data_IF_540390478733
#
_entry.id   IF_540390478733
#
_cell.length_a   1.000
_cell.length_b   1.000
_cell.length_c   1.000
_cell.angle_alpha   90.00
_cell.angle_beta   90.00
_cell.angle_gamma   90.00
#
_symmetry.space_group_name_H-M   'P 1'
#
loop_
_entity.id
_entity.type
_entity.pdbx_description
1 polymer ?
#
# COMPACT_ATOMS: atom_id res chain seq x y z
N UNK A 1 -27.90 34.53 -20.42
CA UNK A 1 -27.62 34.93 -19.33
C UNK A 1 -27.27 33.55 -18.05
N UNK A 2 -26.39 32.73 -17.94
CA UNK A 2 -26.13 31.44 -17.57
C UNK A 2 -25.78 32.01 -16.20
N UNK A 3 -26.77 31.79 -15.55
CA UNK A 3 -26.35 32.06 -13.82
C UNK A 3 -25.09 31.05 -13.07
N UNK A 4 -23.93 31.86 -12.97
CA UNK A 4 -22.79 31.38 -12.40
C UNK A 4 -22.96 31.29 -10.81
N UNK A 5 -23.94 30.34 -10.52
CA UNK A 5 -23.99 30.03 -9.28
C UNK A 5 -22.64 29.85 -8.76
N UNK A 6 -22.19 31.20 -7.88
CA UNK A 6 -21.01 31.01 -7.02
C UNK A 6 -21.58 30.06 -5.99
N UNK A 7 -20.88 28.94 -5.85
CA UNK A 7 -20.57 28.48 -4.62
C UNK A 7 -20.44 28.83 -3.76
N UNK A 8 -20.83 28.84 -2.57
CA UNK A 8 -20.71 29.30 -1.29
C UNK A 8 -19.17 28.79 -0.69
N UNK A 9 -18.15 29.92 -0.51
CA UNK A 9 -17.12 29.33 0.20
C UNK A 9 -16.87 28.39 1.42
N UNK A 10 -17.17 27.72 1.23
CA UNK A 10 -17.31 26.61 2.56
C UNK A 10 -15.76 25.65 2.50
N UNK A 11 -15.39 26.01 3.36
CA UNK A 11 -13.45 25.13 3.97
C UNK A 11 -13.80 23.68 3.27
N UNK A 12 -12.50 23.53 2.66
CA UNK A 12 -12.21 22.48 2.13
C UNK A 12 -12.31 21.11 2.90
N UNK A 13 -12.14 21.44 4.22
CA UNK A 13 -12.78 20.52 5.43
C UNK A 13 -13.57 19.99 5.48
N UNK A 14 -15.04 21.19 5.39
CA UNK A 14 -16.44 20.73 5.58
C UNK A 14 -16.99 19.97 4.54
N UNK A 15 -16.47 20.75 2.99
CA UNK A 15 -17.03 19.71 2.21
C UNK A 15 -16.38 18.60 1.63
N UNK A 16 -14.89 17.82 2.20
CA UNK A 16 -14.63 16.39 2.41
C UNK A 16 -15.54 15.63 3.57
N UNK A 17 -15.57 16.41 5.06
CA UNK A 17 -16.20 15.95 5.58
C UNK A 17 -17.96 15.81 5.32
N UNK A 18 -18.66 16.23 4.48
CA UNK A 18 -20.31 16.22 4.25
C UNK A 18 -20.04 15.34 3.24
N UNK A 19 -19.10 15.10 2.20
CA UNK A 19 -19.25 14.36 0.89
C UNK A 19 -18.89 13.24 0.66
N UNK A 20 -17.51 13.09 1.44
CA UNK A 20 -16.68 11.77 1.80
C UNK A 20 -16.96 11.30 3.51
N UNK A 21 -17.88 11.35 3.79
CA UNK A 21 -18.16 10.47 5.14
C UNK A 21 -17.48 9.48 5.41
N UNK A 22 -16.47 8.84 6.12
CA UNK A 22 -15.54 7.63 6.47
C UNK A 22 -14.85 7.34 5.49
N UNK A 23 -14.39 8.21 4.66
CA UNK A 23 -13.46 8.28 3.44
C UNK A 23 -12.21 9.38 4.37
N UNK A 24 -12.48 10.84 4.98
CA UNK A 24 -11.70 11.38 5.14
C UNK A 24 -10.60 10.74 6.22
N UNK A 25 -9.31 11.07 6.61
CA UNK A 25 -8.56 10.97 7.79
C UNK A 25 -7.92 11.72 8.05
N UNK A 26 -7.82 12.40 9.10
CA UNK A 26 -6.66 13.40 10.23
C UNK A 26 -5.45 12.95 10.13
N UNK A 27 -4.62 13.24 8.71
CA UNK A 27 -3.12 12.65 8.68
C UNK A 27 -2.19 13.19 9.46
N UNK A 28 -2.46 14.21 10.28
CA UNK A 28 -1.75 14.67 11.20
C UNK A 28 -1.60 13.62 12.14
N UNK A 29 -2.63 13.13 11.93
CA UNK A 29 -2.18 12.18 13.70
C UNK A 29 -1.45 10.93 13.14
N UNK A 30 -1.14 10.28 11.75
CA UNK A 30 -0.08 9.74 11.09
C UNK A 30 1.02 9.98 12.20
N UNK A 31 1.56 10.99 12.01
CA UNK A 31 2.94 11.65 12.93
C UNK A 31 2.97 11.40 14.25
N UNK A 32 2.35 10.86 15.14
CA UNK A 32 2.18 11.14 16.24
C UNK A 32 1.92 9.22 16.50
N UNK A 33 1.93 8.41 15.76
CA UNK A 33 1.71 7.47 16.25
C UNK A 33 3.28 6.61 15.42
N UNK A 34 3.93 7.37 14.47
CA UNK A 34 4.66 5.96 13.16
C UNK A 34 5.79 6.73 14.67
N UNK A 35 6.08 7.46 15.39
CA UNK A 35 7.08 7.60 16.21
C UNK A 35 7.28 6.23 17.30
N UNK A 36 8.10 5.50 16.73
CA UNK A 36 8.68 4.30 17.07
C UNK A 36 8.09 2.91 16.58
N UNK A 37 7.72 3.18 15.39
CA UNK A 37 7.55 1.52 14.39
C UNK A 37 7.26 1.86 12.86
N UNK A 38 8.42 1.02 12.28
CA UNK A 38 8.76 0.92 10.73
C UNK A 38 7.24 0.77 10.32
N UNK A 39 6.27 1.42 10.18
CA UNK A 39 4.89 1.01 9.50
C UNK A 39 4.60 1.43 8.37
N UNK A 40 3.86 1.77 7.29
CA UNK A 40 3.56 2.31 6.34
C UNK A 40 2.49 3.11 7.13
N UNK A 41 2.28 4.29 6.20
CA UNK A 41 1.40 5.42 6.16
C UNK A 41 0.18 5.10 5.99
N UNK A 42 0.08 4.30 4.81
CA UNK A 42 -1.69 3.90 4.05
C UNK A 42 -2.29 3.28 5.32
N UNK A 43 -1.40 2.15 6.19
CA UNK A 43 -1.73 1.23 7.14
C UNK A 43 -2.22 2.30 8.25
N UNK A 44 -1.34 3.21 8.77
CA UNK A 44 -1.95 3.67 9.81
C UNK A 44 -3.32 4.29 9.42
N UNK A 45 -3.03 5.16 8.13
CA UNK A 45 -4.37 6.12 8.13
C UNK A 45 -5.58 5.11 7.87
N UNK A 46 -5.28 3.17 7.46
CA UNK A 46 -6.71 2.68 7.50
C UNK A 46 -7.09 2.66 8.64
N UNK A 47 -6.25 2.32 10.05
CA UNK A 47 -6.72 1.95 11.59
C UNK A 47 -7.14 3.58 11.64
N UNK A 48 -6.63 4.65 11.45
CA UNK A 48 -7.13 5.96 11.93
C UNK A 48 -8.45 6.00 11.10
N UNK A 49 -8.63 6.04 9.94
CA UNK A 49 -10.38 5.80 9.18
C UNK A 49 -11.00 4.97 10.39
N UNK A 50 -10.91 3.95 10.82
CA UNK A 50 -11.83 2.97 11.36
C UNK A 50 -11.50 3.59 13.16
N UNK A 51 -11.22 4.03 13.70
CA UNK A 51 -11.22 4.70 14.74
C UNK A 51 -11.26 6.12 15.21
N UNK A 52 -10.59 7.14 14.22
CA UNK A 52 -10.90 8.28 14.79
C UNK A 52 -11.50 9.13 13.16
N UNK A 53 -12.66 8.45 12.57
CA UNK A 53 -13.45 9.46 11.86
C UNK A 53 -14.32 10.17 12.03
N UNK A 54 -14.11 10.99 13.14
CA UNK A 54 -14.80 11.75 13.85
C UNK A 54 -14.43 13.17 14.04
N UNK A 55 -14.56 14.42 13.95
CA UNK A 55 -14.48 15.65 14.51
C UNK A 55 -14.53 16.05 16.04
N UNK A 56 -15.38 14.62 16.44
CA UNK A 56 -15.12 14.92 18.09
C UNK A 56 -13.41 14.96 18.42
N UNK A 57 -13.39 16.11 19.72
CA UNK A 57 -11.56 15.82 20.01
C UNK A 57 -11.74 14.79 20.80
N UNK A 58 -12.96 14.32 21.89
CA UNK A 58 -12.55 13.39 22.93
C UNK A 58 -12.52 11.99 22.25
N UNK A 59 -13.41 12.01 20.80
CA UNK A 59 -13.54 10.85 20.18
C UNK A 59 -12.51 10.47 19.54
N UNK A 60 -11.71 11.14 19.25
CA UNK A 60 -10.07 11.08 18.12
C UNK A 60 -8.87 10.15 19.19
N UNK A 61 -9.09 11.53 20.31
CA UNK A 61 -8.13 10.68 21.34
C UNK A 61 -8.13 9.56 21.93
N UNK A 62 -9.63 8.69 21.84
CA UNK A 62 -9.81 7.18 22.65
C UNK A 62 -9.41 6.77 21.51
N UNK A 63 -9.68 7.18 20.32
CA UNK A 63 -9.14 6.16 18.92
C UNK A 63 -7.83 6.52 18.91
N UNK A 64 -6.99 7.13 19.34
CA UNK A 64 -5.51 7.10 18.88
C UNK A 64 -5.14 5.82 20.03
N UNK A 65 -5.23 5.90 21.44
CA UNK A 65 -5.21 5.27 21.99
C UNK A 65 -5.39 3.91 21.91
N UNK A 66 -6.84 3.69 21.34
CA UNK A 66 -6.75 2.26 20.28
C UNK A 66 -5.89 1.86 19.37
N UNK A 67 -5.70 2.81 18.80
CA UNK A 67 -4.50 2.60 17.53
C UNK A 67 -3.24 2.37 18.06
N UNK A 68 -2.94 2.84 18.46
CA UNK A 68 -1.58 2.35 19.26
C UNK A 68 -1.46 0.95 20.57
N UNK A 69 -2.76 1.12 20.69
CA UNK A 69 -2.91 -0.66 21.59
C UNK A 69 -2.50 -1.29 20.51
N UNK A 70 -3.30 -1.56 19.60
CA UNK A 70 -3.69 -2.48 18.29
C UNK A 70 -2.09 -2.93 17.58
N UNK A 71 -1.15 -1.29 17.16
CA UNK A 71 0.07 -1.80 16.47
C UNK A 71 1.11 -2.24 17.85
N UNK A 72 0.81 -2.32 18.94
CA UNK A 72 1.61 -2.57 20.04
C UNK A 72 1.45 -3.83 20.42
N UNK A 73 0.19 -4.49 19.79
CA UNK A 73 -0.08 -5.91 20.38
C UNK A 73 -0.30 -7.15 19.10
N UNK A 74 -0.68 -6.58 18.22
CA UNK A 74 -0.61 -7.02 16.83
C UNK A 74 0.23 -6.57 15.58
N UNK A 75 0.75 -5.56 15.28
CA UNK A 75 2.28 -5.54 14.41
C UNK A 75 2.84 -5.92 15.03
N UNK A 76 3.41 -6.92 13.53
CA UNK A 76 4.76 -8.02 13.74
C UNK A 76 5.60 -7.00 13.05
N UNK A 77 6.43 -7.11 14.06
CA UNK A 77 8.16 -6.73 13.83
C UNK A 77 9.00 -7.79 13.58
N UNK A 78 9.34 -7.79 12.68
CA UNK A 78 10.43 -8.60 12.35
C UNK A 78 11.40 -9.21 13.35
N UNK A 79 12.09 -8.96 14.33
CA UNK A 79 12.95 -9.30 15.11
C UNK A 79 12.23 -9.60 16.53
N UNK A 80 10.80 -9.47 16.76
CA UNK A 80 9.99 -9.83 17.62
C UNK A 80 9.19 -10.98 17.08
N UNK A 81 9.41 -11.40 16.21
CA UNK A 81 8.38 -12.47 15.29
C UNK A 81 8.65 -13.63 16.33
N UNK A 82 9.41 -14.13 16.41
CA UNK A 82 9.15 -15.63 17.34
C UNK A 82 8.33 -15.30 18.87
N UNK A 83 8.07 -14.01 19.45
CA UNK A 83 7.62 -13.67 20.58
C UNK A 83 6.33 -13.94 20.11
N UNK A 84 5.85 -13.02 18.96
CA UNK A 84 4.42 -13.62 18.66
C UNK A 84 4.08 -14.36 17.92
N UNK A 85 4.85 -15.47 17.62
CA UNK A 85 5.00 -17.09 17.41
C UNK A 85 3.95 -17.88 18.70
N UNK A 86 5.10 -17.28 19.47
CA UNK A 86 4.65 -18.19 20.93
C UNK A 86 3.45 -17.85 21.62
N UNK A 87 3.22 -16.51 21.04
CA UNK A 87 1.74 -15.87 21.35
C UNK A 87 0.46 -16.78 20.94
N UNK A 88 0.40 -16.99 19.47
CA UNK A 88 -0.19 -17.62 18.72
C UNK A 88 -0.39 -19.07 18.91
N UNK A 89 0.34 -19.23 19.36
CA UNK A 89 0.44 -21.12 19.65
C UNK A 89 0.13 -21.33 21.21
N UNK A 90 -0.09 -19.96 22.48
CA UNK A 90 -0.35 -20.12 23.14
C UNK A 90 -1.37 -19.82 23.64
N UNK A 91 -1.92 -18.95 22.79
CA UNK A 91 -3.68 -18.72 22.66
C UNK A 91 -4.52 -19.44 22.32
N UNK A 92 -3.68 -20.35 21.45
CA UNK A 92 -4.55 -20.82 20.11
C UNK A 92 -5.05 -20.04 19.04
N UNK A 93 -5.53 -19.13 19.04
CA UNK A 93 -5.97 -17.92 18.13
C UNK A 93 -4.95 -16.16 18.45
N UNK A 94 -4.50 -15.75 17.51
CA UNK A 94 -4.13 -14.56 17.78
C UNK A 94 -4.37 -13.72 16.10
N UNK A 95 -4.55 -12.23 16.72
CA UNK A 95 -5.13 -11.58 15.50
C UNK A 95 -3.26 -10.71 15.37
N UNK A 96 -2.88 -10.82 13.53
CA UNK A 96 -1.79 -9.90 13.56
C UNK A 96 -1.47 -9.04 12.29
N UNK A 97 -0.78 -7.86 12.54
CA UNK A 97 -0.61 -7.06 10.93
C UNK A 97 0.59 -7.62 10.79
N UNK A 98 0.38 -8.00 9.28
CA UNK A 98 1.47 -8.30 8.21
C UNK A 98 1.48 -8.10 7.06
N UNK A 99 2.46 -8.29 5.98
CA UNK A 99 2.29 -8.30 4.49
C UNK A 99 2.06 -9.68 4.42
N UNK A 100 1.20 -10.26 3.35
CA UNK A 100 0.19 -11.43 3.11
C UNK A 100 0.64 -11.71 1.64
N UNK A 101 1.15 -12.66 1.27
CA UNK A 101 1.55 -13.28 0.07
C UNK A 101 0.89 -14.93 -0.47
N UNK A 102 0.48 -15.58 -0.63
CA UNK A 102 -0.28 -16.67 -1.59
C UNK A 102 0.60 -17.60 -2.33
N UNK A 103 0.77 -18.52 -2.17
CA UNK A 103 1.47 -19.42 -3.15
C UNK A 103 0.39 -21.35 -3.49
N UNK A 104 0.14 -21.43 -4.32
CA UNK A 104 -0.40 -23.24 -4.61
C UNK A 104 1.07 -24.14 -4.29
N UNK A 105 0.20 -24.81 -2.88
CA UNK A 105 1.12 -26.13 -2.87
C UNK A 105 0.42 -27.38 -3.72
N UNK A 106 1.15 -27.44 -4.66
CA UNK A 106 0.89 -28.47 -5.99
C UNK A 106 0.97 -29.73 -5.39
N UNK A 107 1.60 -29.94 -4.37
CA UNK A 107 1.71 -31.85 -3.90
C UNK A 107 0.70 -31.95 -2.94
N UNK A 108 0.27 -30.72 -2.09
CA UNK A 108 -1.29 -31.06 -1.09
C UNK A 108 -2.37 -29.98 -1.74
N UNK A 109 -2.16 -29.89 -2.62
CA UNK A 109 -3.12 -28.87 -3.49
C UNK A 109 -4.08 -28.11 -2.26
N UNK A 110 -3.57 -27.27 -1.62
CA UNK A 110 -3.51 -26.07 -0.64
C UNK A 110 -3.05 -25.23 -0.81
N UNK A 111 -3.62 -23.94 -1.02
CA UNK A 111 -2.99 -22.95 -0.69
C UNK A 111 -2.56 -22.47 0.46
N UNK A 112 -0.99 -22.09 0.10
CA UNK A 112 -0.03 -21.29 1.69
C UNK A 112 0.29 -19.75 1.63
N UNK A 113 0.04 -19.07 2.74
CA UNK A 113 0.35 -17.70 2.88
C UNK A 113 1.43 -17.80 3.82
N UNK A 114 2.10 -16.62 2.78
CA UNK A 114 3.63 -16.72 3.62
C UNK A 114 2.86 -15.17 4.13
N UNK A 115 3.16 -14.72 5.58
CA UNK A 115 3.50 -13.89 6.61
C UNK A 115 4.90 -12.83 6.92
N UNK A 116 5.16 -11.69 6.04
CA UNK A 116 6.40 -11.14 5.77
C UNK A 116 7.14 -11.34 6.75
N UNK A 117 6.37 -10.57 8.08
CA UNK A 117 7.43 -9.97 9.04
C UNK A 117 7.21 -11.48 10.39
N UNK A 118 6.61 -12.04 10.52
CA UNK A 118 6.45 -13.38 11.06
C UNK A 118 7.00 -14.33 10.55
N UNK A 119 7.19 -14.41 9.49
CA UNK A 119 8.11 -15.31 8.35
C UNK A 119 7.73 -16.78 8.75
N UNK A 120 6.40 -17.26 8.89
CA UNK A 120 5.45 -18.50 8.83
C UNK A 120 5.12 -18.09 7.19
N UNK A 121 5.34 -19.66 6.85
CA UNK A 121 5.98 -19.29 5.09
C UNK A 121 4.91 -20.19 4.36
N UNK A 122 3.46 -20.60 5.23
CA UNK A 122 3.24 -22.49 4.69
C UNK A 122 1.83 -22.15 5.25
N UNK A 123 1.36 -21.23 6.12
CA UNK A 123 0.22 -20.87 6.75
C UNK A 123 -0.96 -21.03 6.07
N UNK A 124 -1.95 -22.43 5.94
CA UNK A 124 -3.08 -22.52 5.34
C UNK A 124 -4.05 -21.70 5.04
N UNK A 125 -4.42 -21.38 4.36
CA UNK A 125 -5.01 -20.24 3.83
C UNK A 125 -6.52 -20.95 2.59
N UNK A 126 -7.26 -20.67 3.07
CA UNK A 126 -9.06 -21.04 2.03
C UNK A 126 -8.63 -20.50 0.71
N UNK A 127 -9.11 -20.90 0.08
CA UNK A 127 -9.58 -20.91 -1.37
C UNK A 127 -10.29 -19.16 -1.40
N UNK A 128 -11.31 -19.25 -0.92
CA UNK A 128 -11.99 -18.05 -1.27
C UNK A 128 -11.20 -17.14 -0.86
N UNK A 129 -10.31 -16.71 0.15
CA UNK A 129 -9.44 -15.49 0.04
C UNK A 129 -8.80 -15.42 -1.06
N UNK A 130 -8.28 -15.83 -1.88
CA UNK A 130 -7.37 -16.51 -2.42
C UNK A 130 -8.20 -15.83 -4.14
N UNK A 131 -9.16 -16.02 -4.02
CA UNK A 131 -10.33 -16.19 -5.60
C UNK A 131 -10.77 -14.32 -4.95
N UNK A 132 -11.24 -13.77 -4.16
CA UNK A 132 -11.81 -12.58 -3.43
C UNK A 132 -10.07 -11.68 -3.38
N UNK A 133 -9.04 -12.11 -3.41
CA UNK A 133 -8.24 -11.35 -3.47
C UNK A 133 -7.05 -11.88 -4.24
N UNK A 134 -7.09 -11.97 -5.28
CA UNK A 134 -6.11 -12.19 -6.44
C UNK A 134 -4.30 -11.42 -5.80
N UNK A 135 -4.29 -10.41 -6.33
CA UNK A 135 -3.31 -9.96 -5.25
C UNK A 135 -2.48 -10.09 -4.60
N UNK A 136 -2.98 -11.69 -3.31
CA UNK A 136 -2.10 -11.97 -2.80
C UNK A 136 -1.35 -12.96 -3.58
N UNK A 137 -1.51 -13.38 -4.90
CA UNK A 137 -0.40 -14.06 -5.81
C UNK A 137 0.50 -13.56 -5.77
N UNK A 138 0.69 -12.12 -6.37
CA UNK A 138 1.62 -11.94 -7.13
C UNK A 138 2.17 -11.13 -6.04
N UNK A 139 1.88 -9.54 -5.67
CA UNK A 139 2.76 -8.70 -4.51
C UNK A 139 2.62 -8.66 -3.49
N UNK A 140 2.01 -9.37 -2.85
CA UNK A 140 1.43 -9.57 -1.37
C UNK A 140 0.18 -8.21 -1.20
N UNK A 141 -0.40 -8.65 0.54
CA UNK A 141 -1.21 -7.19 0.82
C UNK A 141 -1.25 -7.03 2.21
N UNK A 142 -1.21 -6.01 2.61
CA UNK A 142 -1.23 -5.56 3.82
C UNK A 142 -2.60 -5.87 4.39
N UNK A 143 -2.90 -6.90 5.70
CA UNK A 143 -3.79 -7.36 5.74
C UNK A 143 -3.73 -7.65 7.65
N UNK A 144 -4.92 -7.37 8.10
CA UNK A 144 -4.90 -7.76 9.54
C UNK A 144 -6.04 -9.24 9.22
N UNK A 145 -4.79 -9.72 10.01
CA UNK A 145 -4.86 -11.67 9.73
C UNK A 145 -5.40 -11.98 11.21
N UNK A 146 -6.15 -12.86 11.51
CA UNK A 146 -6.45 -13.88 12.63
C UNK A 146 -5.68 -15.43 12.14
N UNK A 147 -4.61 -15.82 12.88
CA UNK A 147 -3.74 -16.83 13.25
C UNK A 147 -4.78 -17.83 13.95
N UNK A 148 -4.52 -19.55 13.62
CA UNK A 148 -4.89 -20.27 14.68
C UNK A 148 -3.68 -20.96 14.36
N UNK A 149 -3.23 -21.70 15.85
CA UNK A 149 -2.64 -22.86 15.75
C UNK A 149 -2.82 -23.71 16.61
N UNK A 150 -2.70 -24.82 15.55
CA UNK A 150 -3.37 -26.46 16.13
C UNK A 150 -2.16 -27.46 15.61
N UNK A 151 -1.33 -28.08 16.36
CA UNK A 151 -0.74 -29.66 16.12
C UNK A 151 -0.93 -30.49 16.25
N UNK A 152 -0.92 -31.82 15.70
CA UNK A 152 -1.05 -32.81 15.44
C UNK A 152 0.20 -33.98 15.49
N UNK A 153 0.35 -34.72 15.47
CA UNK A 153 1.47 -35.64 15.59
C UNK A 153 1.70 -36.04 14.43
N UNK A 154 0.74 -36.37 13.26
CA UNK A 154 0.76 -37.19 12.08
C UNK A 154 0.09 -35.98 11.22
N UNK A 155 0.55 -34.31 11.42
CA UNK A 155 0.08 -33.67 10.59
C UNK A 155 0.84 -33.38 9.30
N UNK A 156 -0.02 -33.81 8.06
CA UNK A 156 1.61 -32.94 6.66
C UNK A 156 1.71 -31.70 6.67
N UNK A 157 0.38 -30.82 7.20
CA UNK A 157 0.15 -29.59 7.57
C UNK A 157 1.41 -28.21 7.91
N UNK A 158 0.75 -27.20 7.90
CA UNK A 158 1.76 -26.25 9.19
C UNK A 158 0.33 -26.14 9.96
N UNK A 159 1.72 -25.96 11.57
CA UNK A 159 0.37 -26.36 12.50
C UNK A 159 -0.40 -24.71 12.38
N UNK A 160 0.08 -23.73 11.38
CA UNK A 160 -0.58 -22.18 11.54
C UNK A 160 -1.37 -22.23 10.50
N UNK A 161 -2.61 -21.54 10.66
CA UNK A 161 -3.49 -22.01 9.63
C UNK A 161 -4.50 -20.13 9.63
N UNK A 162 -4.49 -19.21 8.55
CA UNK A 162 -5.51 -18.38 8.35
C UNK A 162 -6.84 -18.27 8.60
N UNK A 163 -7.41 -18.20 9.52
CA UNK A 163 -8.97 -18.30 9.51
C UNK A 163 -9.36 -16.87 9.09
N UNK A 164 -8.89 -15.90 9.82
CA UNK A 164 -9.70 -14.41 9.00
C UNK A 164 -8.53 -13.65 8.54
N UNK A 165 -8.80 -13.29 7.49
CA UNK A 165 -8.67 -11.80 6.64
C UNK A 165 -8.94 -10.90 6.17
N UNK A 166 -8.56 -9.97 6.49
CA UNK A 166 -8.83 -8.64 6.10
C UNK A 166 -7.81 -7.50 5.86
N UNK A 167 -7.66 -7.27 4.10
CA UNK A 167 -6.66 -6.37 3.66
C UNK A 167 -7.02 -4.82 4.24
N UNK A 168 -6.02 -4.33 4.13
CA UNK A 168 -5.88 -3.31 4.89
C UNK A 168 -5.63 -2.09 3.40
N UNK A 169 -7.27 -2.01 3.01
CA UNK A 169 -7.53 -1.14 1.47
C UNK A 169 -8.85 -0.59 1.78
N UNK A 170 -8.91 0.34 1.03
CA UNK A 170 -10.32 0.92 0.97
C UNK A 170 -10.90 0.24 0.18
N UNK A 171 -12.60 -0.29 1.22
CA UNK A 171 -13.20 -1.59 0.90
C UNK A 171 -13.92 -1.02 -0.76
N UNK A 172 -14.26 -1.22 -1.84
CA UNK A 172 -14.95 -1.38 -3.06
C UNK A 172 -15.14 -0.27 -3.66
N UNK A 173 -14.05 0.72 -4.03
CA UNK A 173 -14.75 1.96 -4.28
C UNK A 173 -15.92 2.44 -4.90
N UNK A 174 -17.21 2.83 -4.55
CA UNK A 174 -17.76 3.11 -4.99
C UNK A 174 -17.58 4.18 -6.34
N UNK A 175 -17.56 4.29 -7.23
CA UNK A 175 -16.85 4.71 -8.24
C UNK A 175 -17.98 6.19 -8.53
N UNK A 176 -19.74 5.82 -8.76
CA UNK A 176 -20.65 6.74 -8.93
C UNK A 176 -20.87 6.90 -7.73
N UNK A 177 -20.89 6.95 -6.09
CA UNK A 177 -20.34 7.81 -4.61
C UNK A 177 -19.94 8.89 -5.83
N UNK A 178 -18.43 8.56 -5.84
CA UNK A 178 -17.26 9.31 -5.87
C UNK A 178 -17.50 10.36 -6.83
N UNK A 179 -18.11 9.97 -7.97
CA UNK A 179 -18.34 10.82 -9.31
C UNK A 179 -19.54 12.09 -8.55
N UNK A 180 -20.09 11.41 -8.53
CA UNK A 180 -21.46 12.64 -7.57
C UNK A 180 -20.94 13.44 -6.89
N UNK A 181 -19.89 12.81 -5.67
CA UNK A 181 -19.61 13.91 -4.61
C UNK A 181 -18.77 14.73 -5.06
N UNK A 182 -17.74 14.68 -6.61
CA UNK A 182 -17.08 15.88 -7.05
C UNK A 182 -17.82 16.38 -7.50
N UNK A 183 -18.67 16.75 -7.84
CA UNK A 183 -19.81 17.69 -8.47
C UNK A 183 -19.88 19.14 -7.06
N UNK A 184 -19.72 18.36 -6.41
CA UNK A 184 -19.49 19.63 -4.97
C UNK A 184 -18.57 20.85 -4.95
N UNK A 185 -17.41 20.30 -5.84
CA UNK A 185 -16.17 20.87 -5.34
C UNK A 185 -15.75 21.75 -6.88
N UNK A 186 -15.17 22.62 -6.87
CA UNK A 186 -14.49 23.36 -7.81
C UNK A 186 -13.22 22.51 -8.36
N UNK A 187 -12.92 23.08 -9.75
CA UNK A 187 -11.76 22.29 -9.81
C UNK A 187 -10.22 22.73 -9.04
N UNK A 188 -10.48 24.02 -8.65
CA UNK A 188 -9.16 24.56 -7.53
C UNK A 188 -9.34 23.55 -6.23
N UNK A 189 -10.30 23.36 -5.20
CA UNK A 189 -10.93 22.80 -4.14
C UNK A 189 -10.19 21.33 -5.05
N UNK A 190 -10.87 20.53 -6.23
CA UNK A 190 -10.84 19.32 -5.78
C UNK A 190 -8.98 19.30 -6.35
N UNK A 191 -8.79 19.44 -6.83
CA UNK A 191 -6.81 19.81 -6.99
C UNK A 191 -6.18 20.27 -5.44
N UNK A 192 -7.17 20.42 -4.76
CA UNK A 192 -6.38 20.78 -3.16
C UNK A 192 -6.65 19.59 -2.60
N UNK A 193 -7.59 19.03 -2.73
CA UNK A 193 -8.31 17.88 -2.13
C UNK A 193 -7.35 16.53 -2.19
N UNK A 194 -6.82 16.70 -3.05
CA UNK A 194 -6.66 15.10 -4.28
C UNK A 194 -4.49 15.84 -3.68
N UNK A 195 -4.31 17.08 -3.35
CA UNK A 195 -2.69 17.10 -2.69
C UNK A 195 -2.50 16.73 -1.79
N UNK A 196 -3.90 17.30 -0.46
CA UNK A 196 -4.23 16.80 0.85
C UNK A 196 -4.06 15.18 1.02
N UNK A 197 -4.64 14.72 0.10
CA UNK A 197 -4.71 13.22 -0.32
C UNK A 197 -3.40 12.83 -0.06
N UNK A 198 -2.11 13.36 -0.80
CA UNK A 198 -0.70 13.14 -0.74
C UNK A 198 -0.61 13.09 1.04
N UNK A 199 -0.87 13.79 1.74
CA UNK A 199 -0.26 13.87 3.18
C UNK A 199 0.57 15.38 2.75
N UNK A 200 -0.03 16.66 1.86
CA UNK A 200 0.81 17.39 1.29
C UNK A 200 -0.08 18.71 1.62
N UNK A 201 0.30 19.72 2.34
CA UNK A 201 -1.18 20.11 2.46
C UNK A 201 -0.82 21.98 1.46
N UNK A 202 -2.33 22.22 0.34
CA UNK A 202 -1.98 22.77 -0.91
C UNK A 202 -1.61 24.44 -0.25
N UNK A 203 -2.06 24.76 0.46
CA UNK A 203 -2.43 26.36 1.01
C UNK A 203 -0.78 26.78 1.46
N UNK A 204 0.48 25.53 1.41
CA UNK A 204 1.84 26.45 1.23
C UNK A 204 2.30 26.58 -0.62
N UNK A 205 1.71 26.23 -1.55
CA UNK A 205 2.05 25.58 -2.82
C UNK A 205 1.58 26.97 -3.65
N UNK A 206 2.29 27.28 -4.60
CA UNK A 206 1.90 28.08 -5.45
C UNK A 206 1.30 27.15 -6.71
N UNK A 207 0.22 27.43 -7.07
CA UNK A 207 -0.70 26.69 -8.21
C UNK A 207 0.41 25.79 -8.71
N UNK A 208 1.35 26.65 -10.15
CA UNK A 208 2.50 25.72 -10.65
C UNK A 208 3.16 24.49 -9.56
N UNK A 209 3.20 24.81 -8.72
CA UNK A 209 3.72 23.74 -7.50
C UNK A 209 2.84 22.31 -7.60
N UNK A 210 1.90 22.78 -7.46
CA UNK A 210 0.33 22.42 -7.32
C UNK A 210 0.38 21.13 -8.34
N UNK A 211 0.03 21.58 -9.91
CA UNK A 211 0.49 21.06 -10.96
C UNK A 211 1.27 20.20 -11.36
N UNK A 212 2.49 20.21 -10.64
CA UNK A 212 3.49 19.09 -10.14
C UNK A 212 3.48 18.04 -9.41
N UNK A 213 2.63 18.34 -8.62
CA UNK A 213 2.20 17.49 -7.23
C UNK A 213 1.31 16.46 -8.17
N UNK A 214 0.23 16.94 -8.98
CA UNK A 214 -0.36 16.26 -9.34
C UNK A 214 0.02 15.07 -10.31
N UNK A 215 1.01 15.77 -11.41
CA UNK A 215 1.62 15.22 -12.07
C UNK A 215 2.51 13.65 -11.45
N UNK A 216 3.03 13.91 -10.40
CA UNK A 216 3.78 12.61 -9.65
C UNK A 216 2.78 11.70 -9.26
N UNK A 217 1.14 11.94 -9.50
CA UNK A 217 -0.07 10.93 -9.42
C UNK A 217 -0.22 9.87 -10.71
N UNK A 218 -0.17 10.29 -12.10
CA UNK A 218 0.13 9.87 -13.04
C UNK A 218 0.32 8.69 -13.51
N UNK A 219 1.64 8.13 -12.76
CA UNK A 219 1.88 6.94 -13.19
C UNK A 219 1.22 5.79 -12.37
N UNK A 220 0.08 6.19 -11.14
CA UNK A 220 -0.53 5.38 -10.31
C UNK A 220 -1.83 5.15 -10.99
N UNK A 221 -2.22 5.74 -12.16
CA UNK A 221 -3.50 5.42 -12.88
C UNK A 221 -3.28 5.86 -14.77
N UNK A 222 -1.98 5.86 -14.91
CA UNK A 222 -1.58 5.38 -16.42
C UNK A 222 -0.57 4.31 -16.51
N UNK A 223 -1.47 3.70 -17.61
CA UNK A 223 -0.63 2.35 -17.57
C UNK A 223 1.10 2.78 -18.49
N UNK A 224 2.01 2.32 -18.33
CA UNK A 224 3.39 2.34 -19.37
C UNK A 224 3.37 3.69 -19.15
N UNK A 225 3.39 4.68 -18.20
CA UNK A 225 3.18 5.97 -18.03
C UNK A 225 4.75 6.72 -17.36
N UNK A 226 5.88 6.85 -18.44
CA UNK A 226 7.44 6.54 -18.27
C UNK A 226 7.09 8.24 -17.10
N UNK A 227 7.50 8.66 -16.09
CA UNK A 227 7.79 9.73 -15.10
C UNK A 227 9.25 10.11 -14.81
N UNK A 228 10.08 11.05 -15.47
CA UNK A 228 11.44 11.54 -14.70
C UNK A 228 11.35 12.70 -13.84
N UNK A 229 11.49 13.01 -12.81
CA UNK A 229 11.51 13.68 -11.63
C UNK A 229 12.95 14.19 -10.74
N UNK A 230 13.26 15.38 -10.91
CA UNK A 230 14.64 15.87 -10.89
C UNK A 230 14.37 17.21 -9.95
N UNK A 231 14.91 17.19 -8.77
CA UNK A 231 14.66 17.66 -7.65
C UNK A 231 15.12 17.79 -6.41
N UNK A 232 15.32 19.06 -5.49
CA UNK A 232 16.15 18.91 -4.54
C UNK A 232 15.91 17.87 -3.21
N UNK A 233 16.62 17.92 -2.30
CA UNK A 233 16.71 17.14 -1.39
C UNK A 233 15.51 16.97 -0.74
N UNK A 234 14.46 16.72 -0.07
CA UNK A 234 12.84 17.03 1.06
C UNK A 234 12.12 17.24 -0.05
N UNK A 235 11.70 16.94 -0.84
CA UNK A 235 10.30 17.89 -1.61
C UNK A 235 9.43 16.43 -1.73
N UNK A 236 10.10 15.50 -0.79
CA UNK A 236 8.91 14.48 -0.82
C UNK A 236 8.75 13.59 -1.91
N UNK A 237 9.73 13.75 -3.23
CA UNK A 237 9.82 12.77 -3.90
C UNK A 237 9.85 11.13 -4.18
N UNK A 238 10.17 10.29 -3.36
CA UNK A 238 10.11 9.44 -2.50
C UNK A 238 9.02 8.83 -1.87
N UNK A 239 8.59 9.95 -1.04
CA UNK A 239 7.13 9.50 -0.30
C UNK A 239 5.64 8.97 -0.98
N UNK A 240 5.22 9.69 -2.19
CA UNK A 240 4.09 9.32 -2.98
C UNK A 240 4.39 7.66 -3.55
N UNK A 241 5.44 7.51 -3.79
CA UNK A 241 5.72 5.97 -4.52
C UNK A 241 5.93 5.10 -3.64
N UNK A 242 6.25 4.99 -2.18
CA UNK A 242 6.71 4.32 -1.31
C UNK A 242 5.31 4.12 -0.21
N UNK A 243 4.08 5.35 0.20
CA UNK A 243 3.61 5.81 1.66
C UNK A 243 2.24 5.99 0.93
N UNK A 244 1.91 5.76 -0.44
CA UNK A 244 0.52 6.00 -0.71
C UNK A 244 -0.32 4.96 -0.93
N UNK A 245 0.78 3.85 -1.58
CA UNK A 245 0.40 2.80 -2.70
C UNK A 245 0.73 1.64 -1.93
N UNK A 246 -0.20 0.84 -1.91
CA UNK A 246 0.42 -0.62 -1.90
C UNK A 246 0.95 -1.38 -3.00
N UNK A 247 0.74 -0.62 -4.24
CA UNK A 247 0.94 -1.48 -4.89
C UNK A 247 2.12 -0.71 -6.13
N UNK A 248 2.81 0.35 -5.23
CA UNK A 248 3.85 0.55 -5.62
C UNK A 248 5.16 0.20 -4.93
N UNK A 249 6.49 0.00 -5.35
CA UNK A 249 7.43 -0.09 -5.19
C UNK A 249 8.39 0.81 -5.55
N UNK A 250 9.27 1.03 -4.53
CA UNK A 250 10.80 2.54 -4.24
C UNK A 250 12.21 1.06 -4.27
N UNK A 251 12.32 0.97 -5.44
CA UNK A 251 14.07 0.68 -4.90
C UNK A 251 14.86 1.58 -5.40
N UNK A 252 15.70 1.19 -4.12
CA UNK A 252 16.25 2.32 -3.43
C UNK A 252 17.78 1.42 -3.64
N UNK A 253 18.96 2.00 -3.95
CA UNK A 253 20.66 1.76 -3.79
C UNK A 253 21.25 1.48 -4.95
N UNK A 254 20.99 2.05 -5.82
CA UNK A 254 22.15 1.90 -7.06
C UNK A 254 22.10 0.78 -7.76
N UNK A 255 22.45 -0.75 -7.82
CA UNK A 255 22.27 -1.75 -8.16
C UNK A 255 21.19 -2.70 -8.21
N UNK A 256 20.82 -2.67 -9.67
CA UNK A 256 19.64 -3.95 -9.63
C UNK A 256 20.00 -4.60 -11.20
N UNK A 257 19.24 -5.71 -11.04
CA UNK A 257 19.74 -6.75 -12.20
C UNK A 257 18.25 -6.65 -12.97
N UNK A 258 18.71 -7.20 -14.43
CA UNK A 258 17.18 -7.54 -15.41
C UNK A 258 16.67 -8.84 -14.53
N UNK A 259 17.20 -9.41 -14.11
CA UNK A 259 16.94 -10.66 -13.35
C UNK A 259 15.19 -10.39 -12.32
N UNK A 260 15.91 -9.57 -11.67
CA UNK A 260 15.11 -8.96 -10.64
C UNK A 260 14.01 -8.30 -11.32
N UNK A 261 14.65 -6.97 -12.13
CA UNK A 261 13.70 -6.11 -12.74
C UNK A 261 12.63 -6.35 -13.55
N UNK A 262 12.77 -7.52 -14.62
CA UNK A 262 11.95 -8.32 -15.59
C UNK A 262 11.73 -9.62 -15.74
N UNK A 263 12.42 -10.59 -15.63
CA UNK A 263 12.22 -11.81 -15.58
C UNK A 263 13.31 -12.98 -15.43
N UNK A 264 13.33 -13.79 -14.29
CA UNK A 264 14.43 -14.85 -13.21
C UNK A 264 14.19 -15.83 -14.60
N UNK A 265 15.43 -16.01 -15.51
CA UNK A 265 15.49 -17.28 -15.97
C UNK A 265 15.33 -18.51 -15.11
N UNK A 266 15.87 -18.44 -14.29
CA UNK A 266 16.37 -20.09 -13.14
C UNK A 266 15.23 -20.01 -12.58
N UNK A 267 14.55 -19.31 -12.21
CA UNK A 267 13.39 -19.37 -11.34
C UNK A 267 12.05 -19.64 -12.17
N UNK A 268 11.79 -19.08 -13.43
CA UNK A 268 11.18 -19.41 -13.91
C UNK A 268 9.80 -18.11 -13.54
N UNK A 269 10.26 -16.64 -12.75
CA UNK A 269 9.63 -16.22 -12.43
C UNK A 269 9.72 -14.42 -12.66
N UNK A 270 8.19 -13.93 -12.96
CA UNK A 270 8.08 -12.20 -13.02
C UNK A 270 8.89 -11.60 -12.25
N UNK A 271 9.89 -10.67 -12.59
CA UNK A 271 10.32 -9.46 -11.94
C UNK A 271 9.64 -8.22 -11.52
N UNK A 272 9.84 -7.33 -10.54
CA UNK A 272 8.88 -5.90 -10.39
C UNK A 272 8.66 -5.44 -11.10
N UNK A 273 8.56 -5.50 -12.73
CA UNK A 273 7.74 -4.46 -13.41
C UNK A 273 6.41 -5.23 -14.01
N UNK A 274 6.63 -6.64 -13.59
CA UNK A 274 5.40 -7.57 -13.59
C UNK A 274 4.36 -7.82 -12.56
N UNK A 275 5.00 -7.32 -11.50
CA UNK A 275 4.48 -7.76 -10.02
C UNK A 275 3.58 -6.54 -9.23
N UNK A 276 4.28 -5.23 -10.06
CA UNK A 276 3.75 -4.00 -9.56
C UNK A 276 2.92 -2.99 -10.34
N UNK A 277 2.42 -2.23 -10.18
CA UNK A 277 1.42 -1.57 -10.69
C UNK A 277 2.35 0.11 -11.01
N UNK A 278 3.37 0.41 -10.44
CA UNK A 278 4.34 1.10 -10.23
C UNK A 278 6.08 0.60 -9.68
N UNK A 279 6.53 0.77 -10.31
CA UNK A 279 8.30 0.65 -10.42
C UNK A 279 8.67 1.57 -10.30
N UNK A 280 8.95 2.82 -9.23
CA UNK A 280 10.02 3.71 -8.88
C UNK A 280 11.64 3.66 -8.50
N UNK A 281 12.53 4.11 -8.93
CA UNK A 281 14.04 4.06 -8.43
C UNK A 281 14.12 5.32 -8.13
N UNK A 282 14.77 5.16 -6.77
CA UNK A 282 15.50 6.21 -6.27
C UNK A 282 16.99 6.64 -6.48
N UNK A 283 17.32 7.56 -6.40
CA UNK A 283 18.68 8.33 -7.16
C UNK A 283 18.92 7.60 -8.49
N UNK A 284 18.51 7.81 -9.39
CA UNK A 284 18.25 7.46 -10.76
C UNK A 284 19.82 7.74 -11.45
N UNK A 285 20.60 8.60 -10.60
CA UNK A 285 22.36 9.08 -11.70
C UNK A 285 22.94 8.33 -11.31
N UNK A 286 22.24 7.01 -9.64
CA UNK A 286 23.33 6.17 -9.35
C UNK A 286 22.75 4.71 -9.76
N UNK A 287 22.34 4.75 -10.66
CA UNK A 287 21.60 3.17 -11.06
C UNK A 287 22.59 2.98 -12.09
N UNK A 288 23.31 1.41 -11.56
CA UNK A 288 24.02 0.60 -12.55
C UNK A 288 23.27 -0.69 -12.79
N UNK A 289 23.46 -1.51 -13.65
CA UNK A 289 22.56 -2.84 -14.15
C UNK A 289 23.93 -3.82 -13.84
N UNK A 290 23.99 -4.56 -13.72
CA UNK A 290 25.05 -5.67 -13.18
C UNK A 290 24.85 -6.32 -15.17
N UNK A 291 23.76 -6.32 -15.40
CA UNK A 291 23.43 -6.74 -17.15
C UNK A 291 23.86 -5.61 -17.90
N UNK A 292 24.83 -6.01 -19.14
CA UNK A 292 25.07 -5.09 -20.26
C UNK A 292 23.79 -4.35 -20.85
N UNK A 293 22.72 -5.31 -21.03
CA UNK A 293 21.70 -5.63 -21.78
C UNK A 293 20.24 -4.76 -20.77
N UNK A 294 20.84 -4.89 -19.43
CA UNK A 294 19.74 -4.46 -18.68
C UNK A 294 18.69 -2.73 -19.57
N UNK A 295 19.80 -1.56 -19.96
CA UNK A 295 19.56 -0.15 -19.80
C UNK A 295 18.74 -0.47 -21.73
N UNK A 296 18.53 -1.09 -21.99
CA UNK A 296 18.35 -1.77 -23.81
C UNK A 296 17.23 -2.09 -23.57
N UNK A 297 17.00 -3.50 -22.69
CA UNK A 297 15.89 -3.58 -21.92
C UNK A 297 14.72 -2.86 -21.79
N UNK A 298 14.96 -1.94 -20.97
CA UNK A 298 14.42 -1.06 -20.07
C UNK A 298 14.22 0.00 -20.81
N UNK A 299 14.40 0.55 -22.25
CA UNK A 299 14.21 1.38 -23.19
C UNK A 299 12.92 0.62 -24.16
N UNK A 300 12.99 -0.43 -24.15
CA UNK A 300 12.16 -1.26 -25.13
C UNK A 300 10.90 -1.33 -24.04
N UNK A 301 10.95 -1.85 -22.81
CA UNK A 301 9.86 -1.87 -22.20
C UNK A 301 8.93 -0.23 -21.96
N UNK A 302 9.89 0.28 -21.76
CA UNK A 302 9.38 1.98 -21.70
C UNK A 302 8.35 2.24 -22.91
N UNK A 303 9.28 1.91 -24.14
CA UNK A 303 8.23 2.71 -25.26
C UNK A 303 7.43 1.61 -25.54
N UNK A 304 7.32 0.24 -25.36
CA UNK A 304 6.34 -0.64 -25.77
C UNK A 304 5.40 -0.88 -25.22
N UNK A 305 5.46 -0.73 -23.32
CA UNK A 305 4.71 -1.12 -22.58
C UNK A 305 4.94 -3.07 -22.25
N UNK A 306 5.98 -3.53 -23.20
CA UNK A 306 6.09 -5.22 -23.49
C UNK A 306 8.05 -5.13 -23.51
N UNK A 307 7.93 -6.26 -22.73
CA UNK A 307 9.49 -6.77 -22.98
C UNK A 307 9.25 -8.48 -23.50
N UNK A 308 10.66 -8.59 -24.21
CA UNK A 308 10.60 -9.68 -24.66
C UNK A 308 12.35 -10.24 -23.81
N UNK A 309 12.25 -11.58 -23.47
CA UNK A 309 13.45 -12.05 -22.44
C UNK A 309 13.95 -13.13 -23.95
N UNK A 310 15.01 -13.63 -24.63
CA UNK A 310 15.14 -14.56 -25.72
C UNK A 310 15.13 -15.62 -24.35
N UNK A 311 14.80 -16.99 -25.11
CA UNK A 311 15.18 -18.32 -24.83
C UNK A 311 16.50 -18.69 -25.07
#
# INVERSE_FOLDING_TARGET
MTTTETLPDTSLDTLLNTHFAGKVVRKDLTKLIKEGANVPVYVLEYLLGMYCASDDEAVIQNGLVNVKRILTENYVRPDEAEKVKSKVRESGTYKVIDKITVKLNEKRDVYEALLSNLGVKNAEISDTYVRQFEKLLVGGIWCIVTLKYHFEEDQKGSPFAVIDLKPIQMPNMDMAALFEARKEFTDEQWIDALIRSTGMEPSHFKERVKWHLLARMVPLVENNYNFCELGPRGTGKSHIYKEISPNSILVSGGQTTVANLFYNMGARKVGLVGLWDVVAFDEVAGINFKDHDGVQIMKDYMASGSFSRGR
#
